data_IF_073135573088
#
_entry.id   IF_073135573088
#
_cell.length_a   1.000
_cell.length_b   1.000
_cell.length_c   1.000
_cell.angle_alpha   90.00
_cell.angle_beta   90.00
_cell.angle_gamma   90.00
#
_symmetry.space_group_name_H-M   'P 1'
#
loop_
_entity.id
_entity.type
_entity.pdbx_description
1 polymer ?
#
# COMPACT_ATOMS: atom_id res chain seq x y z
N UNK A 1 -12.38 9.46 16.80
CA UNK A 1 -11.10 9.51 15.20
C UNK A 1 -12.38 10.09 14.32
N UNK A 2 -12.41 11.21 14.05
CA UNK A 2 -13.41 11.69 12.65
C UNK A 2 -13.03 10.28 11.71
N UNK A 3 -14.02 10.75 10.29
CA UNK A 3 -14.28 9.95 9.20
C UNK A 3 -12.72 10.38 8.66
N UNK A 4 -13.08 11.34 8.52
CA UNK A 4 -11.55 12.62 7.46
C UNK A 4 -10.01 11.90 8.23
N UNK A 5 -10.18 11.46 9.39
CA UNK A 5 -8.98 11.36 10.31
C UNK A 5 -8.26 9.97 9.98
N UNK A 6 -9.57 9.43 10.21
CA UNK A 6 -9.53 7.68 9.78
C UNK A 6 -8.25 7.57 8.42
N UNK A 7 -9.63 8.27 7.35
CA UNK A 7 -9.48 8.26 5.96
C UNK A 7 -7.52 8.90 5.30
N UNK A 8 -7.75 9.63 6.05
CA UNK A 8 -6.30 10.28 6.00
C UNK A 8 -5.11 9.52 7.13
N UNK A 9 -5.42 8.60 7.82
CA UNK A 9 -4.34 7.57 8.52
C UNK A 9 -4.40 6.61 7.42
N UNK A 10 -5.56 5.84 7.12
CA UNK A 10 -5.02 4.46 6.37
C UNK A 10 -4.40 4.85 4.72
N UNK A 11 -4.79 6.03 4.14
CA UNK A 11 -3.85 6.46 3.09
C UNK A 11 -2.34 7.12 3.56
N UNK A 12 -2.12 7.13 4.63
CA UNK A 12 -1.14 7.56 4.98
C UNK A 12 -0.33 6.09 5.07
N UNK A 13 -0.86 5.62 6.01
CA UNK A 13 -0.12 4.10 6.31
C UNK A 13 -0.38 3.36 4.48
N UNK A 14 -0.90 3.21 4.24
CA UNK A 14 -0.62 2.52 2.91
C UNK A 14 0.47 3.08 1.48
N UNK A 15 0.38 5.03 1.84
CA UNK A 15 1.20 5.05 0.80
C UNK A 15 3.48 4.53 1.65
N UNK A 16 2.98 4.80 3.07
CA UNK A 16 4.49 4.66 3.69
C UNK A 16 4.52 2.81 3.63
N UNK A 17 3.60 1.70 3.31
CA UNK A 17 4.07 0.30 3.34
C UNK A 17 4.60 0.28 1.50
N UNK A 18 4.14 1.03 0.74
CA UNK A 18 4.49 0.96 -0.44
C UNK A 18 5.85 1.43 -0.67
N UNK A 19 6.56 2.53 -0.06
CA UNK A 19 7.75 3.05 0.04
C UNK A 19 8.55 2.75 0.96
N UNK A 20 8.40 1.85 1.85
CA UNK A 20 9.08 1.25 2.69
C UNK A 20 9.04 -0.21 1.82
N UNK A 21 8.17 -0.92 1.41
CA UNK A 21 8.59 -2.14 0.76
C UNK A 21 9.16 -2.12 -0.62
N UNK A 22 8.97 -0.40 -1.37
CA UNK A 22 9.73 -0.16 -2.27
C UNK A 22 11.63 -0.12 -2.46
N UNK A 23 11.95 0.37 -1.08
CA UNK A 23 13.84 0.65 -0.94
C UNK A 23 14.09 -0.42 -0.36
N UNK A 24 13.22 -1.77 0.14
CA UNK A 24 14.24 -2.32 0.61
C UNK A 24 13.27 -3.83 -0.69
N UNK A 25 13.13 -3.75 -1.87
CA UNK A 25 12.46 -4.28 -2.61
C UNK A 25 14.11 -4.17 -4.05
N UNK A 26 14.04 -5.43 -4.71
CA UNK A 26 14.93 -5.41 -5.68
C UNK A 26 14.11 -4.60 -7.18
N UNK A 27 12.87 -4.49 -7.22
CA UNK A 27 12.35 -3.72 -8.27
C UNK A 27 11.63 -2.93 -7.76
N UNK A 28 11.40 -1.77 -8.75
CA UNK A 28 10.84 -0.81 -7.85
C UNK A 28 8.95 -0.57 -8.18
N UNK A 29 8.36 -0.16 -7.07
CA UNK A 29 7.15 -0.04 -7.15
C UNK A 29 6.39 1.34 -7.02
N UNK A 30 5.41 2.19 -7.33
CA UNK A 30 5.07 2.85 -6.65
C UNK A 30 3.04 2.92 -7.33
N UNK A 31 2.20 3.52 -6.07
CA UNK A 31 0.93 3.73 -6.42
C UNK A 31 0.33 4.00 -7.91
N UNK A 32 -0.31 3.23 -8.45
CA UNK A 32 -1.55 3.46 -9.67
C UNK A 32 -2.66 3.58 -9.46
N UNK A 33 -3.43 3.83 -10.54
CA UNK A 33 -4.79 3.71 -10.61
C UNK A 33 -5.14 2.93 -11.60
N UNK A 34 -5.07 1.42 -11.50
CA UNK A 34 -5.31 0.45 -11.40
C UNK A 34 -5.68 -0.20 -13.21
N UNK A 35 -5.35 0.91 -13.72
CA UNK A 35 -5.54 0.53 -15.50
C UNK A 35 -4.57 0.08 -16.60
N UNK A 36 -2.74 -0.15 -15.78
CA UNK A 36 -2.21 -1.15 -15.98
C UNK A 36 -2.08 -2.02 -15.83
N UNK A 37 -2.10 -3.53 -17.19
CA UNK A 37 -2.15 -4.69 -16.60
C UNK A 37 -1.07 -5.26 -15.80
N UNK A 38 0.16 -4.53 -15.37
CA UNK A 38 1.08 -4.74 -14.49
C UNK A 38 0.58 -4.53 -12.72
N UNK A 39 -0.46 -3.91 -12.88
CA UNK A 39 -0.99 -3.37 -11.38
C UNK A 39 -1.70 -4.59 -10.56
N UNK A 40 -1.01 -4.73 -9.24
CA UNK A 40 -1.53 -5.78 -8.60
C UNK A 40 -2.80 -5.02 -8.31
N UNK A 41 -3.56 -5.39 -7.58
CA UNK A 41 -4.92 -4.55 -6.86
C UNK A 41 -5.38 -5.20 -5.70
N UNK A 42 -5.17 -4.77 -4.53
CA UNK A 42 -5.98 -4.47 -3.40
C UNK A 42 -7.29 -3.87 -2.54
N UNK A 43 -7.93 -5.12 -2.31
CA UNK A 43 -9.08 -4.43 -1.77
C UNK A 43 -9.15 -4.94 -0.11
N UNK A 44 -9.38 -3.71 0.51
CA UNK A 44 -8.99 -4.38 2.09
C UNK A 44 -10.58 -3.49 2.49
N UNK A 45 -11.36 -4.85 3.18
CA UNK A 45 -12.30 -4.14 4.41
C UNK A 45 -11.38 -3.47 5.76
N UNK A 46 -11.63 -2.09 5.13
CA UNK A 46 -11.26 -1.43 7.19
C UNK A 46 -12.33 -1.45 8.28
N UNK A 47 -12.45 -1.92 9.74
CA UNK A 47 -13.57 -1.95 10.31
C UNK A 47 -13.09 -0.97 11.54
N UNK A 48 -13.49 0.50 11.60
CA UNK A 48 -13.65 1.00 12.88
C UNK A 48 -14.46 0.02 14.15
N UNK A 49 -13.93 -0.35 15.06
CA UNK A 49 -14.71 -0.04 16.46
C UNK A 49 -14.41 1.09 16.91
N UNK A 50 -15.81 1.89 17.41
CA UNK A 50 -15.85 2.64 18.51
C UNK A 50 -16.66 1.94 19.73
N UNK A 51 -15.17 1.75 20.34
CA UNK A 51 -15.66 0.94 21.67
C UNK A 51 -15.73 2.21 22.51
N UNK A 52 -17.12 2.73 22.87
CA UNK A 52 -17.47 3.74 24.30
C UNK A 52 -17.72 3.32 25.51
N UNK A 53 -16.16 2.57 25.97
CA UNK A 53 -16.02 1.89 26.99
C UNK A 53 -14.90 3.63 27.42
N UNK A 54 -14.96 4.16 29.06
CA UNK A 54 -14.28 4.26 30.00
C UNK A 54 -13.69 3.60 30.59
N UNK A 55 -13.07 2.99 30.54
CA UNK A 55 -11.86 1.88 31.39
C UNK A 55 -10.97 1.36 30.72
N UNK A 56 -9.53 2.60 30.54
CA UNK A 56 -8.25 1.80 31.20
C UNK A 56 -7.86 0.92 29.81
N UNK A 57 -6.56 1.06 29.16
CA UNK A 57 -5.43 0.37 28.25
C UNK A 57 -6.34 -0.33 26.80
N UNK A 58 -6.33 0.64 26.09
CA UNK A 58 -6.53 0.73 24.29
C UNK A 58 -5.02 -0.28 24.03
N UNK A 59 -5.29 -1.48 23.54
CA UNK A 59 -4.94 -2.46 22.87
C UNK A 59 -5.97 -2.80 21.69
N UNK A 60 -4.96 -2.63 20.35
CA UNK A 60 -5.50 -2.94 19.06
C UNK A 60 -6.10 -4.47 19.36
N UNK A 61 -7.02 -5.10 19.17
CA UNK A 61 -7.78 -6.45 19.69
C UNK A 61 -8.24 -6.83 18.23
N UNK A 62 -7.32 -7.58 17.39
CA UNK A 62 -7.87 -8.25 16.11
C UNK A 62 -8.66 -9.48 16.98
N UNK A 63 -10.05 -9.44 16.37
CA UNK A 63 -11.55 -10.22 16.77
C UNK A 63 -11.23 -10.97 15.83
N UNK A 64 -10.62 -12.36 16.34
CA UNK A 64 -10.98 -13.86 16.17
C UNK A 64 -12.27 -14.18 16.34
N UNK A 65 -13.03 -14.18 15.51
CA UNK A 65 -14.50 -14.52 15.26
C UNK A 65 -14.55 -16.52 15.61
N UNK A 66 -14.22 -16.23 16.92
CA UNK A 66 -14.46 -17.88 17.08
C UNK A 66 -15.38 -18.11 18.27
N UNK A 67 -16.98 -18.62 17.88
CA UNK A 67 -17.47 -19.60 18.58
C UNK A 67 -17.58 -19.90 20.11
N UNK A 68 -18.10 -19.11 21.17
CA UNK A 68 -18.85 -19.65 22.18
C UNK A 68 -19.64 -18.82 23.28
N UNK A 69 -20.87 -19.57 23.09
CA UNK A 69 -21.88 -18.87 23.04
C UNK A 69 -22.11 -18.81 24.77
N UNK A 70 -21.80 -17.61 25.28
CA UNK A 70 -21.81 -16.38 26.69
C UNK A 70 -22.75 -15.42 26.61
N UNK A 71 -23.81 -14.72 27.14
CA UNK A 71 -24.25 -13.86 27.02
C UNK A 71 -23.41 -12.52 27.72
N UNK A 72 -22.58 -12.09 26.20
CA UNK A 72 -21.95 -10.98 26.43
C UNK A 72 -23.16 -9.53 25.78
N UNK A 73 -23.20 -8.90 27.01
CA UNK A 73 -24.12 -7.41 26.83
C UNK A 73 -23.92 -6.83 25.78
N UNK A 74 -25.22 -6.75 25.22
CA UNK A 74 -25.58 -5.89 23.81
C UNK A 74 -25.29 -4.59 23.79
N UNK A 75 -23.49 -4.16 23.94
CA UNK A 75 -23.17 -3.23 23.55
C UNK A 75 -23.63 -2.76 22.11
N UNK A 76 -24.53 -2.28 21.28
CA UNK A 76 -24.80 -1.76 20.32
C UNK A 76 -23.54 -1.20 19.63
N UNK A 77 -22.50 -2.14 19.08
CA UNK A 77 -21.49 -2.13 18.43
C UNK A 77 -21.58 -1.65 16.54
N UNK A 78 -21.64 -0.45 16.65
CA UNK A 78 -21.84 0.21 15.06
C UNK A 78 -20.49 0.06 14.69
N UNK A 79 -19.78 -1.09 13.96
CA UNK A 79 -19.14 -0.98 13.12
C UNK A 79 -18.83 -0.37 11.59
N UNK A 80 -18.38 0.48 11.39
CA UNK A 80 -18.78 1.02 10.00
C UNK A 80 -17.60 -0.06 9.40
N UNK A 81 -17.61 -0.58 8.33
CA UNK A 81 -17.04 -1.29 6.99
C UNK A 81 -16.85 -0.25 5.89
N UNK A 82 -15.04 -0.08 5.97
CA UNK A 82 -14.73 1.21 5.08
C UNK A 82 -13.96 0.02 4.10
N UNK A 83 -14.49 0.70 2.47
CA UNK A 83 -13.35 -0.71 1.46
C UNK A 83 -12.55 0.63 0.75
N UNK A 84 -11.82 -0.05 0.41
CA UNK A 84 -10.24 1.33 -0.06
C UNK A 84 -9.60 -0.04 -1.02
N UNK A 85 -9.83 0.50 -2.32
CA UNK A 85 -9.35 -0.20 -3.44
C UNK A 85 -8.28 0.38 -3.96
N UNK A 86 -6.72 0.05 -4.50
CA UNK A 86 -5.64 0.79 -4.57
C UNK A 86 -4.86 -0.37 -5.33
N UNK A 87 -4.04 0.26 -6.32
CA UNK A 87 -3.37 -0.58 -7.70
C UNK A 87 -1.99 -0.09 -7.09
N UNK A 88 -1.07 -1.37 -7.06
CA UNK A 88 0.33 -1.27 -6.93
C UNK A 88 1.43 -1.47 -8.68
N UNK A 89 1.57 -0.62 -9.17
CA UNK A 89 2.42 -0.78 -9.83
C UNK A 89 4.16 -1.93 -9.78
N UNK A 90 4.54 -2.68 -9.76
CA UNK A 90 5.64 -3.39 -9.73
C UNK A 90 6.57 -3.22 -11.41
N UNK A 91 7.88 -2.53 -11.54
CA UNK A 91 8.75 -3.16 -12.17
C UNK A 91 8.50 -4.07 -12.97
N UNK A 92 8.83 -4.66 -14.20
CA UNK A 92 9.89 -5.62 -14.96
C UNK A 92 11.30 -6.30 -14.89
N UNK A 93 12.13 -5.33 -14.39
CA UNK A 93 13.23 -4.88 -14.75
C UNK A 93 13.30 -4.98 -12.87
N UNK A 94 14.48 -5.24 -12.57
CA UNK A 94 15.46 -4.98 -11.49
C UNK A 94 15.94 -3.70 -11.29
N UNK A 95 15.88 -2.76 -10.52
CA UNK A 95 16.79 -1.51 -10.17
C UNK A 95 18.11 -1.82 -10.84
N UNK A 96 18.76 -2.88 -10.57
CA UNK A 96 20.23 -3.19 -11.62
C UNK A 96 20.05 -3.26 -12.98
N UNK A 97 19.23 -4.13 -13.49
CA UNK A 97 18.71 -4.17 -14.89
C UNK A 97 18.43 -2.74 -15.17
N UNK A 98 17.85 -2.21 -15.07
CA UNK A 98 17.35 -0.83 -15.52
C UNK A 98 18.40 0.03 -15.47
N UNK A 99 19.41 0.27 -14.23
CA UNK A 99 20.54 0.50 -14.47
C UNK A 99 21.43 0.49 -15.30
N UNK A 100 22.06 -0.98 -15.66
CA UNK A 100 22.94 -1.35 -16.76
C UNK A 100 22.32 -0.80 -18.38
N UNK A 101 20.91 -0.85 -18.65
CA UNK A 101 20.34 -0.71 -19.58
C UNK A 101 20.17 0.85 -19.89
N UNK A 102 19.88 1.77 -18.74
CA UNK A 102 19.99 3.13 -18.60
C UNK A 102 21.31 3.54 -19.48
N UNK A 103 22.83 2.73 -18.85
CA UNK A 103 23.92 3.06 -19.28
C UNK A 103 24.61 2.77 -20.21
N UNK A 104 23.89 1.46 -21.02
CA UNK A 104 24.38 1.19 -22.47
C UNK A 104 23.75 2.13 -23.43
N UNK A 105 22.02 2.57 -23.24
CA UNK A 105 21.40 3.21 -23.89
C UNK A 105 22.63 4.57 -23.83
N UNK A 106 22.73 5.48 -22.93
CA UNK A 106 23.17 6.23 -23.07
C UNK A 106 25.00 6.44 -23.92
N UNK A 107 25.84 4.98 -23.30
CA UNK A 107 27.01 5.16 -24.27
C UNK A 107 26.55 4.59 -26.03
N UNK A 108 25.55 4.12 -26.03
CA UNK A 108 25.47 4.41 -28.08
C UNK A 108 25.07 5.56 -27.80
N UNK A 109 24.15 6.58 -27.47
CA UNK A 109 23.81 7.66 -27.75
C UNK A 109 25.32 8.59 -27.85
N UNK A 110 25.96 8.60 -26.93
CA UNK A 110 27.42 9.17 -26.91
C UNK A 110 28.03 8.93 -28.49
N UNK A 111 27.87 7.97 -28.76
CA UNK A 111 28.95 7.27 -29.65
C UNK A 111 28.58 7.66 -31.20
N UNK A 112 27.03 7.55 -31.10
CA UNK A 112 26.65 8.12 -32.29
C UNK A 112 26.54 9.65 -32.70
N UNK A 113 26.62 10.50 -31.73
CA UNK A 113 27.08 11.67 -31.40
C UNK A 113 28.18 12.06 -31.67
N UNK A 114 29.29 11.18 -31.47
CA UNK A 114 30.95 11.86 -31.74
C UNK A 114 30.94 11.18 -33.30
N UNK A 115 30.68 10.04 -33.88
CA UNK A 115 30.23 9.60 -35.13
C UNK A 115 29.57 10.13 -36.51
N UNK A 116 29.08 11.72 -35.68
CA UNK A 116 27.97 12.88 -36.83
C UNK A 116 29.00 13.88 -36.54
N UNK A 117 30.31 14.18 -35.65
CA UNK A 117 30.97 15.08 -36.13
C UNK A 117 32.44 14.81 -36.83
N UNK A 118 32.23 13.52 -37.85
CA UNK A 118 33.92 12.79 -38.70
C UNK A 118 32.94 13.26 -39.66
#
# INVERSE_FOLDING_TARGET
MELKEFVGQVLRDLVDAVEHTRTNSTRDMHLTNGKEDRTVEFDIAVSVENSSERNGKAGIRVLEFAEAGGEMSKQNKNSTVSRVRFGVHIDTLTKQEELQRSQEIERLNNREEFDSYR
#
